data_IF_679493476164
#
_entry.id   IF_679493476164
#
_cell.length_a   1.000
_cell.length_b   1.000
_cell.length_c   1.000
_cell.angle_alpha   90.00
_cell.angle_beta   90.00
_cell.angle_gamma   90.00
#
_symmetry.space_group_name_H-M   'P 1'
#
loop_
_entity.id
_entity.type
_entity.pdbx_description
1 polymer ?
#
# COMPACT_ATOMS: atom_id res chain seq x y z
N UNK A 1 21.06 24.61 -29.28
CA UNK A 1 22.44 23.81 -29.68
C UNK A 1 23.27 23.14 -28.37
N UNK A 2 23.39 22.10 -28.46
CA UNK A 2 24.55 20.75 -27.63
C UNK A 2 23.38 19.86 -26.66
N UNK A 3 22.81 19.34 -27.65
CA UNK A 3 23.50 17.65 -28.25
C UNK A 3 23.16 16.51 -26.99
N UNK A 4 22.70 15.80 -26.56
CA UNK A 4 22.94 14.68 -26.10
C UNK A 4 23.97 13.68 -25.79
N UNK A 5 24.01 13.07 -24.57
CA UNK A 5 24.58 11.48 -24.47
C UNK A 5 23.26 10.92 -23.91
N UNK A 6 23.13 9.59 -25.11
CA UNK A 6 22.33 8.27 -24.77
C UNK A 6 23.41 7.28 -24.41
N UNK A 7 23.67 6.83 -23.56
CA UNK A 7 24.11 5.68 -22.75
C UNK A 7 23.57 4.29 -23.09
N UNK A 8 23.50 3.66 -24.36
CA UNK A 8 22.94 2.27 -24.57
C UNK A 8 24.01 1.35 -23.75
N UNK A 9 23.43 1.00 -22.55
CA UNK A 9 24.32 -0.53 -22.58
C UNK A 9 23.93 -1.20 -23.14
N UNK A 10 23.53 -2.03 -23.88
CA UNK A 10 23.29 -3.79 -24.51
C UNK A 10 24.83 -4.60 -23.58
N UNK A 11 24.13 -5.53 -22.57
CA UNK A 11 24.29 -6.63 -22.09
C UNK A 11 23.79 -7.82 -22.30
N UNK A 12 24.48 -8.47 -23.55
CA UNK A 12 24.34 -9.39 -24.25
C UNK A 12 23.91 -10.96 -23.43
N UNK A 13 22.56 -11.85 -24.02
CA UNK A 13 22.33 -13.01 -23.62
C UNK A 13 23.89 -13.71 -24.20
N UNK A 14 24.36 -14.63 -22.80
CA UNK A 14 25.33 -16.09 -23.45
C UNK A 14 24.47 -17.12 -22.94
N UNK A 15 23.62 -17.73 -24.15
CA UNK A 15 23.13 -19.03 -23.47
C UNK A 15 24.37 -20.07 -23.33
N UNK A 16 24.52 -20.37 -22.34
CA UNK A 16 25.43 -21.90 -22.39
C UNK A 16 24.90 -22.78 -21.77
N UNK A 17 24.32 -23.66 -23.33
CA UNK A 17 23.66 -25.18 -22.81
C UNK A 17 24.99 -26.01 -22.47
N UNK A 18 25.06 -26.19 -21.37
CA UNK A 18 26.13 -26.92 -20.55
C UNK A 18 25.47 -28.61 -20.26
N UNK A 19 25.09 -29.54 -21.02
CA UNK A 19 25.03 -31.03 -20.99
C UNK A 19 26.53 -31.87 -20.03
N UNK A 20 26.10 -32.10 -19.00
CA UNK A 20 27.33 -32.54 -18.70
C UNK A 20 27.37 -32.92 -17.09
N UNK A 21 27.21 -34.21 -17.43
CA UNK A 21 27.35 -35.35 -16.34
C UNK A 21 28.64 -34.87 -15.18
N UNK A 22 28.27 -34.82 -13.75
CA UNK A 22 29.25 -35.13 -12.95
C UNK A 22 30.41 -34.52 -12.20
N UNK A 23 30.18 -33.43 -11.03
CA UNK A 23 30.89 -33.34 -10.23
C UNK A 23 30.56 -32.29 -9.35
N UNK A 24 30.14 -32.27 -8.18
CA UNK A 24 29.95 -31.55 -6.91
C UNK A 24 30.88 -30.77 -7.18
N UNK A 25 30.72 -29.09 -7.80
CA UNK A 25 31.62 -28.09 -7.00
C UNK A 25 30.52 -27.40 -6.17
N UNK A 26 31.99 -27.41 -5.18
CA UNK A 26 31.65 -26.96 -3.72
C UNK A 26 30.85 -25.60 -3.96
N UNK A 27 30.39 -24.82 -3.68
CA UNK A 27 29.79 -23.61 -2.34
C UNK A 27 30.06 -22.25 -3.33
N UNK A 28 29.50 -21.60 -4.31
CA UNK A 28 28.77 -19.94 -3.77
C UNK A 28 28.15 -20.12 -2.31
N UNK A 29 28.51 -19.41 -1.45
CA UNK A 29 27.72 -19.21 0.01
C UNK A 29 26.80 -18.50 -0.75
N UNK A 30 25.46 -19.64 -0.97
CA UNK A 30 23.99 -19.20 -0.80
C UNK A 30 23.64 -18.84 0.30
N UNK A 31 23.14 -17.46 0.41
CA UNK A 31 22.85 -16.73 1.78
C UNK A 31 21.82 -17.10 2.26
N UNK A 32 21.12 -16.83 3.30
CA UNK A 32 19.98 -17.36 4.56
C UNK A 32 18.79 -16.88 3.76
N UNK A 33 18.73 -15.56 3.22
CA UNK A 33 17.84 -14.92 2.47
C UNK A 33 17.67 -15.80 0.92
N UNK A 34 18.44 -15.75 0.38
CA UNK A 34 18.55 -16.55 -0.82
C UNK A 34 17.21 -18.33 -0.55
N UNK A 35 18.11 -18.71 -0.03
CA UNK A 35 17.38 -19.69 0.70
C UNK A 35 15.85 -19.73 1.24
N UNK A 36 15.97 -18.66 1.97
CA UNK A 36 14.46 -18.14 2.48
C UNK A 36 13.52 -18.15 1.21
N UNK A 37 14.08 -17.03 0.20
CA UNK A 37 13.16 -16.87 -1.03
C UNK A 37 13.17 -17.81 -2.09
N UNK A 38 13.82 -18.84 -2.06
CA UNK A 38 12.94 -20.12 -2.89
C UNK A 38 12.18 -20.72 -1.79
N UNK A 39 12.24 -21.07 -0.61
CA UNK A 39 10.84 -21.76 -0.25
C UNK A 39 9.75 -21.05 0.51
N UNK A 40 9.76 -19.45 0.17
CA UNK A 40 8.87 -18.70 -0.38
C UNK A 40 7.81 -18.72 -1.33
N UNK A 41 8.73 -19.06 -2.45
CA UNK A 41 8.11 -18.92 -4.12
C UNK A 41 7.61 -20.21 -4.05
N UNK A 42 8.16 -21.20 -3.41
CA UNK A 42 7.51 -22.51 -3.79
C UNK A 42 6.22 -22.65 -2.81
N UNK A 43 6.47 -21.95 -1.76
CA UNK A 43 4.93 -22.17 -0.50
C UNK A 43 4.14 -21.24 -1.49
N UNK A 44 3.98 -20.10 -1.76
CA UNK A 44 3.09 -19.49 -2.67
C UNK A 44 2.30 -20.02 -3.98
N UNK A 45 3.40 -20.27 -4.72
CA UNK A 45 3.07 -20.67 -6.24
C UNK A 45 2.27 -21.87 -6.18
N UNK A 46 2.48 -22.88 -5.24
CA UNK A 46 1.74 -24.20 -4.71
C UNK A 46 0.48 -23.86 -4.22
N UNK A 47 0.59 -22.78 -3.67
CA UNK A 47 -0.92 -22.54 -2.74
C UNK A 47 -2.24 -21.69 -3.71
N UNK A 48 -1.22 -20.51 -4.90
CA UNK A 48 -1.75 -19.92 -6.05
C UNK A 48 -2.77 -21.25 -7.03
N UNK A 49 -1.78 -22.00 -7.19
CA UNK A 49 -2.76 -23.16 -7.95
C UNK A 49 -3.52 -23.87 -7.51
N UNK A 50 -3.47 -24.22 -5.96
CA UNK A 50 -4.42 -24.76 -4.93
C UNK A 50 -5.40 -23.83 -5.10
N UNK A 51 -5.32 -23.06 -5.11
CA UNK A 51 -6.47 -21.67 -4.75
C UNK A 51 -7.54 -21.67 -6.20
N UNK A 52 -6.28 -21.50 -6.98
CA UNK A 52 -7.38 -21.82 -8.47
C UNK A 52 -8.27 -23.05 -8.75
N UNK A 53 -7.58 -24.23 -8.56
CA UNK A 53 -8.42 -25.07 -8.73
C UNK A 53 -9.49 -25.46 -8.04
N UNK A 54 -9.36 -24.67 -6.58
CA UNK A 54 -10.58 -24.84 -5.73
C UNK A 54 -11.33 -23.71 -6.96
N UNK A 55 -11.31 -22.85 -6.77
CA UNK A 55 -11.95 -21.60 -7.79
C UNK A 55 -13.15 -21.95 -8.75
N UNK A 56 -12.27 -22.52 -9.50
CA UNK A 56 -12.74 -23.85 -10.51
C UNK A 56 -14.00 -24.73 -10.43
N UNK A 57 -13.50 -25.57 -8.95
CA UNK A 57 -14.35 -26.61 -8.89
C UNK A 57 -15.89 -26.03 -8.14
N UNK A 58 -15.15 -24.65 -7.32
CA UNK A 58 -16.69 -23.80 -7.03
C UNK A 58 -17.36 -23.27 -8.03
N UNK A 59 -17.17 -22.49 -9.18
CA UNK A 59 -17.75 -22.11 -10.13
C UNK A 59 -18.20 -23.44 -10.86
N UNK A 60 -18.27 -24.59 -10.93
CA UNK A 60 -18.54 -25.59 -11.29
C UNK A 60 -19.51 -26.35 -10.10
N UNK A 61 -20.39 -25.82 -9.25
CA UNK A 61 -21.00 -26.03 -8.05
C UNK A 61 -20.91 -27.61 -7.35
N UNK A 62 -19.46 -27.39 -7.65
CA UNK A 62 -18.89 -29.03 -6.79
C UNK A 62 -18.66 -28.40 -4.89
N UNK A 63 -18.38 -27.55 -4.64
CA UNK A 63 -18.26 -27.23 -3.36
C UNK A 63 -19.15 -25.95 -3.02
N UNK A 64 -19.85 -25.86 -1.70
CA UNK A 64 -20.51 -24.83 -1.15
C UNK A 64 -19.77 -23.83 -0.93
N UNK A 65 -20.02 -22.40 -0.33
CA UNK A 65 -19.30 -21.36 -0.26
C UNK A 65 -18.36 -21.48 1.13
N UNK A 66 -19.35 -21.88 2.04
CA UNK A 66 -18.55 -22.98 3.15
C UNK A 66 -17.31 -23.63 2.57
N UNK A 67 -17.54 -24.42 2.39
CA UNK A 67 -16.56 -25.87 1.72
C UNK A 67 -15.53 -25.27 1.53
N UNK A 68 -15.72 -24.22 0.36
CA UNK A 68 -14.50 -23.23 -0.66
C UNK A 68 -13.87 -22.56 0.53
N UNK A 69 -14.72 -21.56 1.32
CA UNK A 69 -13.59 -21.06 2.38
C UNK A 69 -13.17 -22.01 3.00
N UNK A 70 -13.41 -22.96 3.61
CA UNK A 70 -12.77 -23.84 4.54
C UNK A 70 -11.40 -24.66 3.78
N UNK A 71 -11.68 -24.75 2.97
CA UNK A 71 -10.71 -25.34 1.80
C UNK A 71 -9.35 -24.47 1.40
N UNK A 72 -9.96 -23.34 1.03
CA UNK A 72 -8.63 -22.10 0.79
C UNK A 72 -7.99 -21.50 2.11
N UNK A 73 -9.02 -22.25 3.18
CA UNK A 73 -8.10 -21.79 4.82
C UNK A 73 -7.37 -22.59 5.14
N UNK A 74 -7.60 -23.79 4.53
CA UNK A 74 -6.25 -25.38 4.51
C UNK A 74 -4.92 -24.79 4.16
N UNK A 75 -5.26 -24.20 2.51
CA UNK A 75 -4.04 -23.77 2.14
C UNK A 75 -3.85 -22.75 2.21
N UNK A 76 -4.19 -21.84 2.85
CA UNK A 76 -3.23 -20.79 3.53
C UNK A 76 -2.47 -20.70 4.89
N UNK A 77 -3.33 -21.61 5.44
CA UNK A 77 -2.64 -22.13 6.80
C UNK A 77 -1.25 -22.93 6.49
N UNK A 78 -1.09 -23.66 4.96
CA UNK A 78 -0.24 -24.41 5.01
C UNK A 78 0.95 -23.67 4.46
N UNK A 79 0.51 -22.90 3.52
CA UNK A 79 1.78 -21.76 3.10
C UNK A 79 2.02 -21.16 4.48
N UNK A 80 1.41 -20.38 5.22
CA UNK A 80 1.69 -19.66 6.53
C UNK A 80 2.86 -20.96 7.17
N UNK A 81 2.28 -22.05 7.36
CA UNK A 81 3.29 -22.93 8.38
C UNK A 81 4.51 -23.15 7.48
N UNK A 82 4.58 -23.25 6.10
CA UNK A 82 6.08 -23.53 5.02
C UNK A 82 7.09 -22.41 5.64
N UNK A 83 6.39 -21.29 5.50
CA UNK A 83 6.98 -19.86 5.65
C UNK A 83 7.56 -19.42 6.57
N UNK A 84 6.57 -19.73 7.95
CA UNK A 84 7.04 -19.73 9.38
C UNK A 84 8.14 -20.40 9.47
N UNK A 85 8.67 -21.59 8.72
CA UNK A 85 9.60 -22.48 9.24
C UNK A 85 10.45 -22.26 8.50
N UNK A 86 10.74 -21.66 7.27
CA UNK A 86 11.92 -20.80 7.05
C UNK A 86 12.56 -19.71 6.92
N UNK A 87 11.61 -18.86 7.84
CA UNK A 87 12.26 -17.58 8.02
C UNK A 87 13.50 -17.84 9.47
N UNK A 88 13.93 -18.49 9.51
CA UNK A 88 14.83 -18.75 10.26
C UNK A 88 15.45 -18.40 9.48
N UNK A 89 16.09 -18.60 8.34
CA UNK A 89 17.17 -18.08 7.60
C UNK A 89 17.16 -16.73 7.63
N UNK A 90 16.06 -15.99 7.70
CA UNK A 90 16.52 -14.74 6.89
C UNK A 90 17.24 -14.08 7.86
N UNK A 91 18.29 -13.49 7.02
CA UNK A 91 19.58 -12.29 7.67
C UNK A 91 18.95 -10.67 7.52
N UNK A 92 18.18 -10.43 6.77
CA UNK A 92 18.24 -9.62 6.00
C UNK A 92 16.55 -8.90 6.95
N UNK A 93 16.83 -7.52 7.92
CA UNK A 93 15.59 -6.88 8.48
C UNK A 93 14.53 -6.53 7.77
N UNK A 94 14.84 -5.65 6.63
CA UNK A 94 13.46 -4.97 5.51
C UNK A 94 13.13 -6.39 5.52
N UNK A 95 13.79 -7.26 4.77
CA UNK A 95 12.91 -8.60 4.29
C UNK A 95 12.20 -9.53 5.36
N UNK A 96 12.40 -9.96 6.49
CA UNK A 96 11.58 -10.10 7.58
C UNK A 96 10.29 -9.56 7.60
N UNK A 97 10.29 -7.81 7.45
CA UNK A 97 9.54 -7.28 8.20
C UNK A 97 8.55 -7.58 7.32
N UNK A 98 8.80 -7.31 5.80
CA UNK A 98 8.18 -7.94 4.53
C UNK A 98 7.46 -8.68 4.93
N UNK A 99 8.11 -10.16 5.25
CA UNK A 99 7.54 -11.14 5.18
C UNK A 99 6.25 -11.54 6.13
N UNK A 100 7.09 -10.97 7.32
CA UNK A 100 5.98 -10.93 9.09
C UNK A 100 4.21 -10.07 8.23
N UNK A 101 4.61 -8.74 7.38
CA UNK A 101 3.66 -8.08 6.94
C UNK A 101 2.51 -9.03 6.04
N UNK A 102 2.95 -9.81 5.38
CA UNK A 102 2.76 -10.90 4.14
C UNK A 102 1.77 -11.89 5.08
N UNK A 103 2.67 -12.55 5.98
CA UNK A 103 2.07 -13.40 6.50
C UNK A 103 0.90 -12.70 7.90
N UNK A 104 1.00 -11.61 7.90
CA UNK A 104 -0.18 -10.75 9.25
C UNK A 104 -1.61 -10.50 7.97
N UNK A 105 -1.03 -10.61 6.76
CA UNK A 105 -2.26 -10.32 5.88
C UNK A 105 -3.05 -11.82 5.67
N UNK A 106 -2.31 -12.70 5.44
CA UNK A 106 -2.77 -13.50 5.56
C UNK A 106 -3.45 -14.28 6.75
N UNK A 107 -3.26 -14.41 7.82
CA UNK A 107 -3.92 -14.39 9.08
C UNK A 107 -5.01 -13.31 9.28
N UNK A 108 -5.24 -12.02 9.09
CA UNK A 108 -6.19 -11.52 8.86
C UNK A 108 -7.54 -12.29 7.79
N UNK A 109 -6.73 -12.25 6.90
CA UNK A 109 -7.62 -13.18 5.35
C UNK A 109 -8.29 -14.36 5.70
N UNK A 110 -7.78 -15.26 6.47
CA UNK A 110 -8.60 -16.34 7.04
C UNK A 110 -9.41 -15.69 8.23
N UNK A 111 -9.64 -14.69 9.02
CA UNK A 111 -10.13 -14.01 9.63
C UNK A 111 -11.70 -13.71 9.12
N UNK A 112 -11.71 -12.97 7.43
CA UNK A 112 -12.65 -12.90 6.79
C UNK A 112 -13.50 -13.83 6.07
N UNK A 113 -13.01 -14.96 5.98
CA UNK A 113 -13.50 -15.97 5.93
C UNK A 113 -14.51 -16.70 6.93
N UNK A 114 -14.19 -16.57 8.09
CA UNK A 114 -14.81 -16.80 8.79
C UNK A 114 -16.13 -16.22 9.72
N UNK A 115 -16.18 -14.74 9.10
CA UNK A 115 -17.36 -14.12 9.78
C UNK A 115 -18.17 -13.96 8.49
N UNK A 116 -19.01 -14.07 9.35
CA UNK A 116 -20.86 -13.68 7.84
C UNK A 116 -20.95 -12.46 7.95
N UNK A 117 -20.43 -11.14 9.02
CA UNK A 117 -20.87 -9.83 9.08
C UNK A 117 -19.93 -9.26 8.09
N UNK A 118 -21.08 -9.00 6.99
CA UNK A 118 -20.56 -8.08 5.65
C UNK A 118 -19.96 -7.27 5.55
N UNK A 119 -19.69 -6.36 6.65
CA UNK A 119 -18.75 -4.99 6.74
C UNK A 119 -17.77 -5.47 7.65
N UNK A 120 -17.70 -6.10 8.73
CA UNK A 120 -16.23 -6.71 9.20
C UNK A 120 -15.46 -7.95 8.39
N UNK A 121 -16.14 -8.72 7.47
CA UNK A 121 -15.79 -9.39 6.52
C UNK A 121 -14.69 -8.43 5.21
N UNK A 122 -15.60 -7.38 4.88
CA UNK A 122 -14.97 -5.89 4.00
C UNK A 122 -13.77 -5.48 4.60
N UNK A 123 -13.90 -5.09 6.09
CA UNK A 123 -12.83 -4.34 6.64
C UNK A 123 -11.52 -5.54 6.63
N UNK A 124 -12.15 -6.61 6.98
CA UNK A 124 -10.55 -7.67 6.89
C UNK A 124 -9.95 -7.95 5.82
N UNK A 125 -10.69 -8.21 4.53
CA UNK A 125 -10.08 -8.41 3.03
C UNK A 125 -9.13 -6.85 2.56
N UNK A 126 -10.02 -5.68 3.13
CA UNK A 126 -9.33 -4.48 2.72
C UNK A 126 -8.04 -4.55 3.79
N UNK A 127 -8.23 -4.95 4.87
CA UNK A 127 -6.80 -5.03 5.53
C UNK A 127 -5.82 -5.99 5.21
N UNK A 128 -6.13 -7.14 5.38
CA UNK A 128 -5.38 -8.28 4.38
C UNK A 128 -4.68 -7.53 3.22
N UNK A 129 -5.34 -7.57 1.86
CA UNK A 129 -4.83 -6.62 1.09
C UNK A 129 -3.97 -5.61 0.59
N UNK A 130 -4.25 -4.49 2.10
CA UNK A 130 -3.03 -3.72 1.90
C UNK A 130 -1.94 -4.21 2.65
N UNK A 131 -1.71 -5.44 3.20
CA UNK A 131 -0.80 -6.18 3.92
C UNK A 131 -0.06 -7.03 2.67
N UNK A 132 -0.91 -7.90 2.21
CA UNK A 132 -0.22 -9.01 1.23
C UNK A 132 0.23 -8.59 0.10
N UNK A 133 -0.48 -7.59 -0.66
CA UNK A 133 -0.81 -7.19 -2.35
C UNK A 133 0.94 -6.06 -2.41
N UNK A 134 1.12 -5.67 -1.30
CA UNK A 134 2.31 -4.51 -1.55
C UNK A 134 3.46 -5.52 -1.01
N UNK A 135 3.72 -6.38 -0.03
CA UNK A 135 4.15 -7.25 0.41
C UNK A 135 5.01 -7.80 -0.48
N UNK A 136 3.66 -8.80 -1.62
CA UNK A 136 4.12 -9.87 -2.90
C UNK A 136 4.76 -9.02 -3.55
N UNK A 137 4.64 -7.58 -4.21
CA UNK A 137 5.16 -7.17 -5.60
C UNK A 137 6.56 -6.56 -5.11
N UNK A 138 6.78 -5.89 -3.37
CA UNK A 138 8.02 -6.39 -3.06
C UNK A 138 9.11 -7.19 -2.89
N UNK A 139 8.29 -8.42 -2.63
CA UNK A 139 9.28 -9.94 -2.38
C UNK A 139 9.78 -9.98 -3.92
N UNK A 140 8.83 -9.81 -5.25
CA UNK A 140 9.13 -10.72 -6.20
C UNK A 140 10.35 -9.33 -7.28
N UNK A 141 9.86 -7.98 -6.56
CA UNK A 141 10.77 -6.93 -7.58
C UNK A 141 11.71 -6.79 -7.03
N UNK A 142 11.96 -6.52 -5.17
CA UNK A 142 13.30 -6.37 -4.85
C UNK A 142 14.06 -7.37 -4.45
N UNK A 143 13.68 -8.68 -3.31
CA UNK A 143 14.03 -9.60 -3.10
C UNK A 143 14.26 -10.88 -4.32
N UNK A 144 13.64 -10.70 -5.57
CA UNK A 144 13.65 -11.76 -6.74
C UNK A 144 12.73 -13.00 -6.42
N UNK A 145 12.10 -13.04 -5.55
CA UNK A 145 10.90 -14.04 -5.40
C UNK A 145 10.44 -14.40 -7.06
N UNK A 146 10.16 -15.74 -7.33
CA UNK A 146 9.85 -16.29 -8.48
C UNK A 146 8.65 -16.44 -8.46
N UNK A 147 7.65 -15.81 -9.57
CA UNK A 147 6.58 -16.52 -9.70
C UNK A 147 6.19 -17.50 -10.78
N UNK A 148 5.58 -18.74 -10.96
CA UNK A 148 5.83 -19.50 -12.18
C UNK A 148 4.73 -19.18 -13.04
N UNK A 149 5.54 -19.58 -14.44
CA UNK A 149 4.27 -19.42 -15.67
C UNK A 149 2.99 -19.36 -15.29
N UNK A 150 2.40 -20.41 -14.65
CA UNK A 150 0.91 -20.51 -14.23
C UNK A 150 0.31 -19.43 -13.46
N UNK A 151 1.52 -18.86 -12.89
CA UNK A 151 0.73 -18.05 -11.92
C UNK A 151 1.23 -16.61 -11.92
N UNK A 152 1.82 -16.32 -13.29
CA UNK A 152 1.85 -14.91 -14.10
C UNK A 152 0.59 -13.98 -14.07
N UNK A 153 -0.89 -14.76 -14.27
CA UNK A 153 -1.53 -13.72 -13.97
C UNK A 153 -2.41 -13.16 -12.86
N UNK A 154 -1.80 -14.39 -12.00
CA UNK A 154 -2.40 -14.02 -10.22
C UNK A 154 -1.45 -12.95 -10.07
N UNK A 155 -0.46 -13.11 -10.24
CA UNK A 155 0.64 -11.87 -9.77
C UNK A 155 0.52 -10.16 -10.36
N UNK A 156 0.29 -10.57 -11.55
CA UNK A 156 -0.41 -9.18 -12.38
C UNK A 156 -1.30 -8.47 -11.80
N UNK A 157 -2.46 -9.62 -11.35
CA UNK A 157 -3.95 -8.56 -10.53
C UNK A 157 -3.00 -8.21 -9.20
N UNK A 158 -2.10 -8.82 -8.40
CA UNK A 158 -1.74 -8.37 -7.47
C UNK A 158 -0.88 -7.28 -7.49
N UNK A 159 -0.34 -6.90 -8.78
CA UNK A 159 0.44 -5.60 -9.15
C UNK A 159 -0.55 -4.70 -9.28
N UNK A 160 -1.49 -5.08 -9.70
CA UNK A 160 -2.27 -3.48 -10.06
C UNK A 160 -3.34 -3.29 -9.10
N UNK A 161 -3.56 -4.14 -8.13
CA UNK A 161 -4.32 -3.84 -6.69
C UNK A 161 -3.05 -2.99 -6.03
N UNK A 162 -1.75 -3.66 -5.68
CA UNK A 162 -0.70 -2.96 -4.96
C UNK A 162 -0.83 -1.44 -5.48
N UNK A 163 -0.83 -1.12 -6.18
CA UNK A 163 -0.28 -0.25 -6.92
C UNK A 163 -1.68 0.76 -6.63
N UNK A 164 -2.88 0.47 -6.73
CA UNK A 164 -4.31 1.30 -6.12
C UNK A 164 -3.59 1.18 -4.18
N UNK A 165 -3.96 0.11 -3.73
CA UNK A 165 -3.58 0.45 -2.32
C UNK A 165 -2.40 1.19 -1.87
N UNK A 166 -1.49 1.28 -2.29
CA UNK A 166 -0.03 2.45 -1.91
C UNK A 166 -0.48 4.00 -2.79
N UNK A 167 -1.00 4.07 -3.57
CA UNK A 167 -2.22 5.02 -3.97
C UNK A 167 -2.30 5.44 -2.90
N UNK A 168 -3.50 5.26 -2.35
CA UNK A 168 -4.45 5.51 -1.44
C UNK A 168 -3.68 5.60 -0.17
N UNK A 169 -2.77 4.92 0.21
CA UNK A 169 -1.94 5.04 0.97
C UNK A 169 -1.14 6.81 1.30
N UNK A 170 -0.61 6.66 0.26
CA UNK A 170 0.20 7.23 -0.10
C UNK A 170 -0.84 9.36 -0.07
N UNK A 171 -2.13 8.96 -0.62
CA UNK A 171 -2.30 10.06 -0.61
C UNK A 171 -3.23 10.17 1.07
N UNK A 172 -3.68 9.20 1.55
CA UNK A 172 -3.90 9.61 3.44
C UNK A 172 -2.81 9.94 4.24
N UNK A 173 -1.74 9.86 4.05
CA UNK A 173 -0.28 10.17 4.76
C UNK A 173 -0.07 11.54 3.98
N UNK A 174 -0.35 11.94 2.74
CA UNK A 174 -0.59 13.41 2.43
C UNK A 174 -1.06 13.89 3.39
N UNK A 175 -2.35 13.85 3.03
CA UNK A 175 -3.29 14.44 3.94
C UNK A 175 -3.24 14.87 5.60
N UNK A 176 -2.95 13.94 5.74
CA UNK A 176 -2.11 13.65 7.65
C UNK A 176 -1.29 14.52 7.81
N UNK A 177 -0.35 14.94 7.06
CA UNK A 177 1.07 15.11 6.69
C UNK A 177 0.26 17.02 6.78
N UNK A 178 -0.35 17.34 5.99
CA UNK A 178 -1.29 18.69 5.65
C UNK A 178 -2.03 19.09 6.99
N UNK A 179 -2.68 18.36 7.15
CA UNK A 179 -3.62 18.48 8.46
C UNK A 179 -2.69 19.04 9.66
N UNK A 180 -1.29 18.37 9.65
CA UNK A 180 -0.86 18.45 10.93
C UNK A 180 0.53 19.59 11.26
N UNK A 181 0.99 19.78 9.27
CA UNK A 181 2.03 21.14 9.31
C UNK A 181 1.66 22.03 8.69
N UNK A 182 0.16 22.47 8.31
CA UNK A 182 -0.21 23.75 7.94
C UNK A 182 -0.12 24.79 8.59
N UNK A 183 0.28 25.65 8.37
CA UNK A 183 0.47 27.25 9.15
C UNK A 183 -0.13 28.05 8.15
N UNK A 184 -1.17 28.70 8.72
CA UNK A 184 -2.01 29.93 8.26
C UNK A 184 -1.72 31.51 9.03
N UNK A 185 -1.64 32.09 7.93
CA UNK A 185 -0.86 33.63 8.07
C UNK A 185 -1.98 34.53 8.22
N UNK A 186 -2.74 35.05 9.12
CA UNK A 186 -3.08 36.09 9.00
C UNK A 186 -2.96 37.29 8.17
N UNK A 187 -3.65 37.84 7.12
CA UNK A 187 -3.87 39.15 6.74
C UNK A 187 -5.36 39.94 6.39
N UNK A 188 -5.48 40.35 5.20
CA UNK A 188 -6.34 41.14 5.40
C UNK A 188 -7.26 40.77 3.94
N UNK A 189 -8.35 40.65 3.33
CA UNK A 189 -8.32 40.87 1.62
C UNK A 189 -8.92 41.62 1.26
N UNK A 190 -9.15 42.38 0.06
CA UNK A 190 -9.64 43.50 -0.50
C UNK A 190 -10.49 44.21 -0.11
N UNK A 191 -11.35 43.93 1.00
CA UNK A 191 -12.56 44.47 1.38
C UNK A 191 -11.80 44.69 3.10
N UNK A 192 -10.70 44.62 3.60
CA UNK A 192 -10.73 44.69 4.87
C UNK A 192 -10.95 43.82 5.80
N UNK A 193 -11.38 42.62 5.57
CA UNK A 193 -11.96 41.51 6.27
C UNK A 193 -10.89 40.49 6.84
N UNK A 194 -10.41 40.24 8.10
CA UNK A 194 -9.56 38.95 8.72
C UNK A 194 -9.76 38.14 7.47
N UNK A 195 -8.73 37.61 6.85
CA UNK A 195 -8.29 36.44 6.15
C UNK A 195 -7.17 35.20 6.63
N UNK A 196 -7.26 34.23 6.97
CA UNK A 196 -5.87 33.44 6.79
C UNK A 196 -5.75 32.64 5.91
N UNK A 197 -4.41 32.45 5.26
CA UNK A 197 -4.24 31.89 4.17
C UNK A 197 -2.81 30.92 4.21
N UNK A 198 -2.77 29.68 3.70
CA UNK A 198 -1.82 29.06 3.53
C UNK A 198 -1.50 28.69 2.23
N UNK A 199 -0.25 28.37 1.82
CA UNK A 199 0.08 27.47 0.54
C UNK A 199 -0.02 25.94 0.62
N UNK A 200 -0.19 25.07 0.00
CA UNK A 200 0.16 23.35 -0.05
C UNK A 200 0.78 23.35 -0.80
N UNK A 201 1.84 22.55 -0.63
CA UNK A 201 2.14 22.15 -2.08
C UNK A 201 2.57 20.27 -1.94
N UNK A 202 1.99 19.90 -3.21
CA UNK A 202 1.31 18.44 -2.80
C UNK A 202 3.04 18.07 -3.53
N UNK A 203 3.05 17.35 -2.21
CA UNK A 203 4.71 16.53 -2.47
C UNK A 203 4.75 15.19 -2.38
N UNK A 204 2.96 14.18 -2.45
CA UNK A 204 2.51 13.04 -2.50
C UNK A 204 2.84 12.16 -3.85
N UNK A 205 2.61 12.82 -4.98
CA UNK A 205 3.41 12.00 -6.30
C UNK A 205 1.70 12.00 -7.05
N UNK A 206 0.57 11.75 -5.77
CA UNK A 206 -0.51 11.60 -5.95
C UNK A 206 -1.10 12.63 -6.48
N UNK A 207 -2.16 12.60 -7.76
CA UNK A 207 -2.92 13.74 -7.93
C UNK A 207 -4.45 13.59 -7.83
N UNK A 208 -4.75 14.43 -6.83
CA UNK A 208 -6.38 14.49 -6.03
C UNK A 208 -7.12 15.44 -7.08
N UNK A 209 -8.16 14.54 -6.98
CA UNK A 209 -9.76 15.12 -7.59
C UNK A 209 -10.37 16.37 -6.25
N UNK A 210 -10.29 15.84 -5.28
CA UNK A 210 -10.37 16.49 -3.82
C UNK A 210 -9.99 16.23 -2.74
N UNK A 211 -9.43 17.16 -1.94
CA UNK A 211 -9.78 17.12 -0.09
C UNK A 211 -9.94 17.41 0.46
N UNK A 212 -10.37 17.26 1.57
CA UNK A 212 -11.77 17.76 2.44
C UNK A 212 -11.02 18.19 3.49
N UNK A 213 -10.80 18.88 5.08
CA UNK A 213 -10.67 19.31 5.75
C UNK A 213 -11.68 20.23 6.49
N UNK A 214 -12.06 19.14 7.75
CA UNK A 214 -12.74 20.15 8.86
C UNK A 214 -12.18 20.92 9.70
N UNK A 215 -12.18 22.47 9.57
CA UNK A 215 -11.65 23.34 10.50
C UNK A 215 -12.10 23.65 11.27
N UNK A 216 -11.01 24.08 13.05
CA UNK A 216 -11.53 24.19 14.21
C UNK A 216 -10.87 25.41 14.47
N UNK A 217 -11.61 26.44 14.35
CA UNK A 217 -10.60 27.86 15.07
C UNK A 217 -10.97 27.56 16.89
N UNK A 218 -9.81 27.28 17.60
CA UNK A 218 -9.65 27.81 18.90
C UNK A 218 -9.04 28.57 19.27
N UNK A 219 -9.39 29.35 20.76
CA UNK A 219 -9.27 30.04 21.33
C UNK A 219 -7.84 29.94 22.43
N UNK A 220 -7.59 30.60 23.07
CA UNK A 220 -6.16 30.30 24.15
C UNK A 220 -6.39 29.41 25.01
N UNK A 221 -7.47 29.09 25.22
CA UNK A 221 -7.66 27.83 26.54
C UNK A 221 -8.03 26.91 25.88
N UNK A 222 -8.00 26.63 24.39
CA UNK A 222 -7.92 25.21 23.04
C UNK A 222 -9.80 24.87 22.91
N UNK A 223 -10.13 26.40 23.68
CA UNK A 223 -12.14 25.86 23.13
C UNK A 223 -11.76 25.88 21.43
N UNK A 224 -12.48 24.85 21.31
CA UNK A 224 -13.23 25.46 19.81
C UNK A 224 -14.08 26.69 19.69
N UNK A 225 -14.16 27.92 19.50
CA UNK A 225 -14.87 28.98 19.32
C UNK A 225 -15.51 29.11 18.02
N UNK A 226 -15.11 28.36 16.76
CA UNK A 226 -16.23 27.91 15.34
C UNK A 226 -15.29 27.03 14.74
N UNK A 227 -15.95 26.72 14.11
CA UNK A 227 -15.59 25.74 12.54
C UNK A 227 -15.73 26.13 11.26
N UNK A 228 -15.29 25.70 10.27
CA UNK A 228 -15.08 25.90 8.76
C UNK A 228 -14.73 24.68 8.15
N UNK A 229 -14.97 24.66 6.77
CA UNK A 229 -14.21 23.82 6.10
C UNK A 229 -13.32 24.15 4.83
N UNK A 230 -12.48 23.32 4.71
CA UNK A 230 -11.46 23.21 3.48
C UNK A 230 -11.47 22.44 2.35
N UNK A 231 -11.98 22.85 1.31
CA UNK A 231 -11.89 22.10 -0.23
C UNK A 231 -10.70 22.20 -0.94
N UNK A 232 -9.90 21.25 -1.36
CA UNK A 232 -8.49 21.39 -2.34
C UNK A 232 -9.27 20.44 -3.61
N UNK A 233 -9.40 21.06 -4.40
CA UNK A 233 -9.78 20.60 -5.88
C UNK A 233 -9.05 20.23 -7.01
N UNK A 234 -8.93 19.21 -7.84
CA UNK A 234 -7.66 19.27 -8.92
C UNK A 234 -6.81 19.74 -8.34
N UNK A 235 -5.58 19.02 -7.34
CA UNK A 235 -4.87 19.03 -6.53
C UNK A 235 -3.36 18.04 -7.46
N UNK A 236 -3.26 18.87 -8.39
CA UNK A 236 -2.20 17.40 -8.96
C UNK A 236 -0.63 17.64 -8.62
N UNK A 237 -0.42 16.31 -8.12
CA UNK A 237 1.12 16.36 -8.07
C UNK A 237 1.98 16.79 -8.54
N UNK A 238 3.62 17.79 -7.44
CA UNK A 238 4.07 18.73 -7.62
C UNK A 238 3.79 20.52 -7.82
N UNK A 239 2.35 20.48 -7.83
CA UNK A 239 1.52 21.94 -7.89
C UNK A 239 1.46 22.15 -6.73
N UNK A 240 1.27 23.51 -6.76
CA UNK A 240 0.68 24.17 -5.13
C UNK A 240 -0.61 25.24 -5.73
N UNK A 241 -1.30 25.23 -4.16
CA UNK A 241 -2.28 25.73 -3.81
C UNK A 241 -2.78 26.55 -2.98
N UNK A 242 -3.66 27.74 -2.79
CA UNK A 242 -3.68 28.44 -1.75
C UNK A 242 -4.70 28.11 -0.55
N UNK A 243 -4.79 27.97 0.04
CA UNK A 243 -6.38 27.69 0.95
C UNK A 243 -6.26 29.01 1.15
N UNK A 244 -7.77 29.23 1.99
CA UNK A 244 -8.22 30.37 2.01
C UNK A 244 -9.05 30.25 3.22
N UNK A 245 -9.23 30.56 4.44
CA UNK A 245 -10.32 31.11 5.84
C UNK A 245 -10.66 32.08 5.64
N UNK A 246 -12.54 32.88 6.03
CA UNK A 246 -12.58 33.71 6.36
C UNK A 246 -13.65 33.39 7.63
N UNK A 247 -13.26 33.69 8.80
CA UNK A 247 -13.92 33.67 9.86
C UNK A 247 -14.96 34.05 10.02
N UNK A 248 -16.03 33.64 10.55
CA UNK A 248 -17.52 34.55 10.95
C UNK A 248 -17.24 34.74 12.29
N UNK A 249 -15.86 34.74 13.26
CA UNK A 249 -16.09 34.66 14.80
C UNK A 249 -14.83 35.51 14.75
N UNK A 250 -14.98 36.22 16.32
CA UNK A 250 -13.97 37.36 16.09
C UNK A 250 -12.32 37.20 16.01
N UNK A 251 -11.92 37.60 14.67
CA UNK A 251 -10.61 36.94 14.44
C UNK A 251 -9.59 37.14 15.83
N UNK A 252 -9.83 38.42 16.72
CA UNK A 252 -8.92 38.22 17.73
C UNK A 252 -9.07 37.09 19.25
N UNK A 253 -9.83 36.50 19.12
CA UNK A 253 -10.33 35.46 19.91
C UNK A 253 -9.49 34.01 19.61
N UNK A 254 -9.01 33.94 18.38
CA UNK A 254 -8.48 32.92 17.47
C UNK A 254 -7.39 32.66 17.53
N UNK A 255 -6.66 31.66 18.50
CA UNK A 255 -5.51 31.30 18.56
C UNK A 255 -4.65 30.58 17.70
N UNK A 256 -5.49 29.55 17.57
CA UNK A 256 -5.15 28.32 16.70
C UNK A 256 -6.28 27.71 15.96
N UNK A 257 -5.45 27.19 14.23
CA UNK A 257 -6.94 26.96 13.22
C UNK A 257 -5.94 25.66 12.95
N UNK A 258 -6.94 24.17 13.73
CA UNK A 258 -6.89 22.99 13.95
C UNK A 258 -7.41 22.81 12.73
N UNK A 259 -6.71 21.82 11.39
CA UNK A 259 -7.45 20.88 10.56
C UNK A 259 -8.01 19.38 11.03
N UNK A 260 -8.74 18.93 10.51
CA UNK A 260 -8.67 17.63 10.73
C UNK A 260 -9.36 17.09 9.20
N UNK A 261 -9.15 16.21 8.98
CA UNK A 261 -8.93 15.07 8.02
C UNK A 261 -10.33 14.76 7.52
N UNK A 262 -11.46 15.35 6.42
CA UNK A 262 -12.29 14.53 6.78
C UNK A 262 -12.21 13.58 5.06
N UNK A 263 -12.21 13.98 4.06
CA UNK A 263 -12.25 13.11 3.01
C UNK A 263 -10.75 13.24 1.91
N UNK A 264 -10.65 12.52 1.09
CA UNK A 264 -9.88 12.56 -0.18
C UNK A 264 -10.18 11.84 -1.39
N UNK A 265 -10.03 11.82 -2.31
CA UNK A 265 -10.13 11.36 -3.30
C UNK A 265 -9.21 11.55 -4.55
N UNK A 266 -8.75 10.79 -5.17
CA UNK A 266 -7.46 10.47 -6.08
C UNK A 266 -7.91 10.37 -7.42
N UNK A 267 -7.29 11.50 -8.27
CA UNK A 267 -7.43 10.97 -9.94
C UNK A 267 -7.65 9.76 -10.57
#
# INVERSE_FOLDING_TARGET
MYKKVIGLVLAGMMSLSVVGCGNKVANENVSGDDIFIEDFSDAVNKRWVEVNELAEKFEKEKYTESEYYNKVTESVKKEIEAIEKSMVNIEDKELKKVVENYIQGDKIQIESFKTTDIELQSKYTEEANGLRKPSMVTLVEEYGMVVDEENQQTYKNFKEEATIINKEKDAQEFVKKVANEIVFEKGKNEWGEVQFTAVIENTSGVDFATMQFQVNYKDKDGIVIGNDWIFIENFDANTKQKATLTPYENENDIESIVLEPDYCETK
#
